data_IF_424280212923
#
_entry.id   IF_424280212923
#
_cell.length_a   1.000
_cell.length_b   1.000
_cell.length_c   1.000
_cell.angle_alpha   90.00
_cell.angle_beta   90.00
_cell.angle_gamma   90.00
#
_symmetry.space_group_name_H-M   'P 1'
#
loop_
_entity.id
_entity.type
_entity.pdbx_description
1 polymer ?
#
# COMPACT_ATOMS: atom_id res chain seq x y z
N UNK A 1 16.36 63.16 9.81
CA UNK A 1 15.62 62.58 8.10
C UNK A 1 16.29 61.18 8.39
N UNK A 2 17.79 61.27 8.15
CA UNK A 2 17.76 59.88 7.48
C UNK A 2 17.72 58.49 9.11
N UNK A 3 17.70 59.20 10.27
CA UNK A 3 17.48 57.97 11.03
C UNK A 3 16.18 57.40 11.56
N UNK A 4 14.89 58.33 10.88
CA UNK A 4 13.87 57.92 10.65
C UNK A 4 13.71 56.74 9.40
N UNK A 5 14.06 57.14 8.29
CA UNK A 5 14.17 56.19 7.43
C UNK A 5 14.55 54.77 7.78
N UNK A 6 16.30 55.13 8.60
CA UNK A 6 16.25 53.46 9.20
C UNK A 6 15.85 52.64 9.81
N UNK A 7 15.31 53.18 10.59
CA UNK A 7 14.49 52.57 11.60
C UNK A 7 13.03 51.98 11.27
N UNK A 8 12.81 52.71 10.07
CA UNK A 8 11.27 52.00 9.11
C UNK A 8 11.84 51.40 8.35
N UNK A 9 13.22 51.02 7.96
CA UNK A 9 13.94 49.70 6.86
C UNK A 9 14.18 48.34 8.27
N UNK A 10 14.78 48.89 9.77
CA UNK A 10 14.28 48.01 10.57
C UNK A 10 13.35 47.05 10.50
N UNK A 11 12.29 47.71 10.89
CA UNK A 11 10.98 47.28 11.17
C UNK A 11 10.47 46.73 10.10
N UNK A 12 10.51 47.13 8.73
CA UNK A 12 9.99 46.33 7.75
C UNK A 12 10.44 45.11 7.30
N UNK A 13 12.18 44.86 8.19
CA UNK A 13 12.70 43.80 7.61
C UNK A 13 12.47 42.26 8.76
N UNK A 14 12.10 42.97 9.77
CA UNK A 14 11.91 42.36 11.19
C UNK A 14 10.41 41.94 10.82
N UNK A 15 9.36 42.85 10.65
CA UNK A 15 8.03 42.37 9.97
C UNK A 15 8.22 41.47 8.92
N UNK A 16 9.06 41.05 7.48
CA UNK A 16 9.05 40.17 6.72
C UNK A 16 9.98 39.04 7.31
N UNK A 17 11.02 38.96 8.30
CA UNK A 17 11.07 37.66 9.15
C UNK A 17 10.92 37.06 9.92
N UNK A 18 9.80 37.93 10.62
CA UNK A 18 8.24 36.90 11.27
C UNK A 18 7.00 36.46 10.54
N UNK A 19 7.10 37.14 8.90
CA UNK A 19 6.41 36.26 8.23
C UNK A 19 6.51 35.21 7.72
N UNK A 20 7.95 35.22 7.34
CA UNK A 20 8.70 34.17 6.73
C UNK A 20 8.94 32.90 7.98
N UNK A 21 9.21 33.24 8.78
CA UNK A 21 9.36 32.61 10.04
C UNK A 21 7.85 31.69 10.78
N UNK A 22 6.84 32.27 10.65
CA UNK A 22 5.61 31.88 10.51
C UNK A 22 5.14 31.08 9.45
N UNK A 23 5.38 31.55 8.32
CA UNK A 23 5.13 30.52 7.11
C UNK A 23 5.72 29.49 7.30
N UNK A 24 6.87 29.29 7.35
CA UNK A 24 7.59 28.29 7.50
C UNK A 24 7.50 27.72 8.46
N UNK A 25 6.80 28.08 10.05
CA UNK A 25 6.24 27.39 10.68
C UNK A 25 4.67 26.46 10.84
N UNK A 26 4.12 27.17 10.08
CA UNK A 26 2.50 26.77 9.46
C UNK A 26 3.10 25.72 8.41
N UNK A 27 4.37 25.86 7.58
CA UNK A 27 4.34 24.95 6.63
C UNK A 27 4.76 23.65 7.10
N UNK A 28 5.85 24.21 8.34
CA UNK A 28 6.51 22.84 8.89
C UNK A 28 5.41 21.85 9.94
N UNK A 29 4.27 22.76 10.52
CA UNK A 29 4.04 21.73 11.29
C UNK A 29 2.55 21.77 10.77
N UNK A 30 2.06 21.82 9.39
CA UNK A 30 0.82 21.44 8.44
C UNK A 30 1.21 19.96 8.77
N UNK A 31 -0.41 19.07 8.60
CA UNK A 31 -0.38 17.92 8.62
C UNK A 31 0.43 17.00 7.35
N UNK A 32 -0.17 17.68 5.98
CA UNK A 32 0.35 17.01 5.04
C UNK A 32 2.32 17.34 4.79
N UNK A 33 2.80 17.82 5.81
CA UNK A 33 4.09 18.07 5.73
C UNK A 33 4.69 17.03 6.90
N UNK A 34 3.60 17.02 7.89
CA UNK A 34 4.23 16.11 9.12
C UNK A 34 4.39 14.76 8.54
N UNK A 35 3.69 14.03 7.40
CA UNK A 35 3.60 13.04 6.84
C UNK A 35 4.31 12.32 5.92
N UNK A 36 4.87 13.92 4.88
CA UNK A 36 5.26 13.45 3.47
C UNK A 36 6.50 12.74 3.42
N UNK A 37 6.38 11.62 4.53
CA UNK A 37 7.38 10.80 4.08
C UNK A 37 9.48 10.74 5.35
N UNK A 38 8.63 11.83 6.33
CA UNK A 38 10.02 12.21 7.18
C UNK A 38 10.68 11.34 7.12
N UNK A 39 9.97 9.97 7.53
CA UNK A 39 10.90 9.08 8.62
C UNK A 39 11.17 7.80 7.55
N UNK A 40 10.43 8.17 6.32
CA UNK A 40 10.97 6.82 5.35
C UNK A 40 11.69 7.24 4.46
N UNK A 41 13.05 6.21 4.26
CA UNK A 41 13.58 6.68 3.01
C UNK A 41 13.29 6.15 1.72
N UNK A 42 12.61 7.14 1.18
CA UNK A 42 12.17 7.36 0.13
C UNK A 42 13.31 6.78 -1.51
N UNK A 43 14.25 6.38 -1.02
CA UNK A 43 15.25 5.81 -1.95
C UNK A 43 15.11 3.94 -2.01
N UNK A 44 14.92 4.39 -3.49
CA UNK A 44 14.31 3.25 -4.07
C UNK A 44 13.05 2.27 -3.85
N UNK A 45 12.39 3.26 -4.32
CA UNK A 45 10.90 2.35 -3.52
C UNK A 45 10.25 1.93 -2.73
N UNK A 46 10.71 3.17 -1.88
CA UNK A 46 10.12 3.09 -0.42
C UNK A 46 8.84 2.59 0.39
N UNK A 47 9.15 1.32 1.51
CA UNK A 47 8.55 0.95 2.56
C UNK A 47 7.82 2.53 3.42
N UNK A 48 6.59 2.63 3.33
CA UNK A 48 5.38 3.65 4.15
C UNK A 48 5.66 2.44 5.88
N UNK A 49 6.51 1.17 5.79
CA UNK A 49 6.54 0.71 7.24
C UNK A 49 7.82 -0.03 7.44
N UNK A 50 7.91 -0.40 8.20
CA UNK A 50 9.71 -1.25 8.79
C UNK A 50 9.53 -2.36 7.85
N UNK A 51 9.79 -3.00 7.32
CA UNK A 51 9.73 -4.43 6.82
C UNK A 51 10.60 -5.45 6.90
N UNK A 52 12.02 -4.38 7.93
CA UNK A 52 12.82 -5.75 8.52
C UNK A 52 12.52 -6.77 9.57
N UNK A 53 11.41 -6.78 9.89
CA UNK A 53 11.09 -7.83 10.91
C UNK A 53 10.65 -9.12 10.01
N UNK A 54 10.10 -8.67 8.27
CA UNK A 54 9.94 -10.14 7.40
C UNK A 54 11.07 -10.28 6.59
N UNK A 55 12.10 -9.72 6.90
CA UNK A 55 13.24 -10.01 6.34
C UNK A 55 14.01 -11.37 6.68
N UNK A 56 14.03 -12.37 5.53
CA UNK A 56 14.57 -13.73 5.63
C UNK A 56 15.65 -13.92 6.74
N UNK A 57 16.82 -12.96 6.63
CA UNK A 57 17.75 -12.92 7.13
C UNK A 57 17.68 -12.38 9.27
N UNK A 58 16.42 -11.94 8.88
CA UNK A 58 16.62 -11.21 10.42
C UNK A 58 16.02 -12.15 11.42
N UNK A 59 17.04 -12.39 12.38
CA UNK A 59 16.92 -12.72 13.34
C UNK A 59 15.17 -13.06 13.99
N UNK A 60 15.08 -14.34 14.01
CA UNK A 60 13.21 -14.54 14.94
C UNK A 60 12.50 -13.27 13.94
N UNK A 61 12.72 -13.48 12.67
CA UNK A 61 11.29 -13.11 11.74
C UNK A 61 10.35 -13.07 12.09
N UNK A 62 9.42 -12.56 11.36
CA UNK A 62 7.95 -12.64 11.27
C UNK A 62 7.56 -13.33 10.27
N UNK A 63 8.32 -14.13 9.72
CA UNK A 63 7.64 -14.79 8.28
C UNK A 63 6.72 -15.93 8.82
N UNK A 64 5.73 -16.21 8.28
CA UNK A 64 5.51 -17.63 8.43
C UNK A 64 6.26 -18.56 8.15
N UNK A 65 6.26 -19.84 8.87
CA UNK A 65 7.20 -21.12 8.67
C UNK A 65 6.02 -21.80 8.66
N UNK A 66 6.17 -23.18 7.51
CA UNK A 66 5.76 -24.52 7.72
C UNK A 66 5.83 -25.29 8.29
N UNK A 67 4.71 -26.10 8.82
CA UNK A 67 4.66 -26.90 9.84
C UNK A 67 5.62 -28.28 9.22
N UNK A 68 5.76 -28.77 8.00
CA UNK A 68 6.01 -29.77 7.69
C UNK A 68 6.92 -29.22 6.84
N UNK A 69 7.92 -30.17 6.39
CA UNK A 69 8.90 -29.97 5.08
C UNK A 69 8.02 -29.47 3.95
N UNK A 70 8.73 -28.28 2.89
CA UNK A 70 8.30 -28.10 1.65
C UNK A 70 8.42 -28.93 0.69
N UNK A 71 7.58 -29.13 0.38
CA UNK A 71 6.78 -29.87 -0.92
C UNK A 71 7.70 -29.59 -2.52
N UNK A 72 8.61 -28.55 -2.27
CA UNK A 72 9.35 -28.31 -3.12
C UNK A 72 10.02 -26.98 -3.01
N UNK A 73 11.16 -27.30 -3.41
CA UNK A 73 12.73 -26.64 -2.76
C UNK A 73 13.35 -26.21 -4.24
N UNK A 74 13.64 -24.78 -4.46
CA UNK A 74 15.06 -24.57 -5.40
C UNK A 74 16.04 -24.76 -4.73
N UNK A 75 16.94 -25.55 -5.13
CA UNK A 75 18.21 -25.88 -4.55
C UNK A 75 19.19 -24.66 -4.95
N UNK A 76 19.34 -24.37 -6.38
CA UNK A 76 20.87 -23.45 -7.03
C UNK A 76 19.89 -21.91 -6.47
N UNK A 77 21.07 -20.99 -6.58
CA UNK A 77 20.26 -19.45 -6.26
C UNK A 77 20.25 -19.42 -7.88
N UNK A 78 20.91 -19.12 -8.78
CA UNK A 78 20.84 -18.58 -9.95
C UNK A 78 19.34 -19.36 -11.10
N UNK A 79 18.49 -20.42 -10.07
CA UNK A 79 17.19 -21.25 -10.40
C UNK A 79 16.28 -20.54 -9.93
N UNK A 80 16.28 -19.50 -8.74
CA UNK A 80 15.51 -18.63 -7.69
C UNK A 80 14.83 -17.98 -8.64
N UNK A 81 13.16 -17.92 -9.13
CA UNK A 81 12.72 -16.33 -9.64
C UNK A 81 12.76 -15.14 -8.73
N UNK A 82 13.13 -14.23 -9.05
CA UNK A 82 13.32 -12.89 -8.33
C UNK A 82 11.78 -12.52 -8.34
N UNK A 83 11.91 -11.75 -6.64
CA UNK A 83 10.13 -11.96 -6.40
C UNK A 83 9.99 -9.94 -6.12
N UNK A 84 9.11 -9.45 -6.61
CA UNK A 84 9.43 -8.20 -5.92
C UNK A 84 7.50 -7.88 -5.65
N UNK A 85 6.78 -6.71 -4.67
CA UNK A 85 5.44 -6.65 -4.91
C UNK A 85 5.03 -5.33 -4.07
N UNK A 86 4.01 -5.12 -4.17
CA UNK A 86 3.39 -4.24 -3.13
C UNK A 86 3.59 -4.58 -1.69
N UNK A 87 3.73 -3.24 -1.12
CA UNK A 87 4.57 -3.39 0.58
C UNK A 87 3.25 -4.77 1.29
N UNK A 88 2.28 -4.31 1.39
CA UNK A 88 1.52 -5.46 1.81
C UNK A 88 1.87 -6.77 1.63
N UNK A 89 2.42 -7.15 0.64
CA UNK A 89 2.61 -8.19 0.06
C UNK A 89 4.21 -8.90 0.11
N UNK A 90 5.03 -8.28 0.54
CA UNK A 90 6.38 -8.34 0.96
C UNK A 90 6.22 -9.58 1.99
N UNK A 91 5.61 -9.44 3.42
CA UNK A 91 5.64 -10.88 4.34
C UNK A 91 5.44 -12.39 3.57
N UNK A 92 4.63 -12.20 2.20
CA UNK A 92 3.62 -13.56 1.71
C UNK A 92 4.38 -13.61 1.02
N UNK A 93 5.45 -12.81 0.48
CA UNK A 93 6.20 -13.79 -0.75
C UNK A 93 7.82 -13.68 -0.29
N UNK A 94 8.53 -13.01 0.56
CA UNK A 94 9.15 -13.41 1.73
C UNK A 94 8.91 -14.90 2.14
N UNK A 95 7.73 -15.03 2.96
CA UNK A 95 7.66 -15.94 4.03
C UNK A 95 7.44 -17.17 2.47
N UNK A 96 7.01 -17.61 1.34
CA UNK A 96 7.22 -18.49 -0.02
C UNK A 96 8.54 -18.47 -0.24
N UNK A 97 9.15 -17.52 -0.22
CA UNK A 97 10.82 -17.76 -0.63
C UNK A 97 11.46 -18.30 0.61
N UNK A 98 11.47 -17.98 1.59
CA UNK A 98 11.78 -18.82 2.85
C UNK A 98 11.44 -20.35 3.06
N UNK A 99 10.24 -20.65 2.56
CA UNK A 99 9.83 -22.35 2.65
C UNK A 99 10.09 -22.99 1.33
N UNK A 100 10.46 -22.23 0.04
CA UNK A 100 10.70 -23.01 -1.13
C UNK A 100 12.35 -22.62 -2.03
N UNK A 101 12.58 -21.73 -1.08
CA UNK A 101 14.16 -21.26 -1.73
C UNK A 101 15.68 -22.11 -0.54
N UNK A 102 16.50 -22.24 -1.01
CA UNK A 102 17.25 -23.12 0.12
C UNK A 102 18.27 -21.84 0.01
N UNK A 103 18.64 -21.79 1.55
CA UNK A 103 20.06 -20.53 2.08
C UNK A 103 19.27 -19.00 1.76
N UNK A 104 18.54 -19.33 1.72
CA UNK A 104 17.74 -17.73 0.88
C UNK A 104 18.26 -16.77 2.11
N UNK A 105 18.02 -16.83 3.42
CA UNK A 105 18.65 -15.89 4.32
C UNK A 105 20.12 -15.80 4.54
N UNK A 106 20.71 -16.63 4.41
CA UNK A 106 22.35 -16.35 3.81
C UNK A 106 22.42 -15.52 3.01
N UNK A 107 21.93 -16.15 1.29
CA UNK A 107 22.10 -15.09 0.31
C UNK A 107 21.68 -13.71 0.53
N UNK A 108 20.81 -13.22 1.00
CA UNK A 108 20.00 -11.65 1.63
C UNK A 108 20.72 -11.11 2.63
N UNK A 109 21.34 -11.96 3.12
CA UNK A 109 22.33 -11.70 4.38
C UNK A 109 23.68 -11.20 3.90
N UNK A 110 24.03 -12.38 3.00
CA UNK A 110 25.31 -11.48 2.11
C UNK A 110 24.83 -10.38 1.04
N UNK A 111 24.31 -9.98 0.71
CA UNK A 111 23.95 -8.94 -0.13
C UNK A 111 23.68 -8.00 0.71
N UNK A 112 23.09 -7.77 1.10
CA UNK A 112 22.71 -6.84 2.52
C UNK A 112 24.05 -6.24 3.25
N UNK A 113 25.06 -6.62 2.96
CA UNK A 113 26.15 -6.33 3.40
C UNK A 113 27.18 -5.05 2.69
N UNK A 114 26.46 -5.46 1.52
CA UNK A 114 27.23 -4.42 0.59
C UNK A 114 25.96 -3.44 -0.33
N UNK A 115 25.20 -3.55 -0.02
CA UNK A 115 24.09 -3.31 -1.12
C UNK A 115 22.88 -2.73 0.17
N UNK A 116 22.16 -2.01 -0.54
CA UNK A 116 20.91 -1.57 -0.13
C UNK A 116 19.71 -2.30 0.44
N UNK A 117 19.08 -2.36 1.68
CA UNK A 117 18.03 -3.10 2.11
C UNK A 117 16.96 -3.68 1.44
N UNK A 118 16.81 -3.20 -0.63
CA UNK A 118 15.80 -3.80 -1.10
C UNK A 118 15.78 -5.37 -1.80
N UNK A 119 17.36 -6.09 -1.06
CA UNK A 119 17.27 -7.54 -1.29
C UNK A 119 17.80 -7.82 -2.86
N UNK A 120 18.13 -9.01 -3.01
CA UNK A 120 19.03 -9.28 -4.36
C UNK A 120 17.90 -10.30 -4.99
N UNK A 121 17.06 -11.43 -4.18
CA UNK A 121 16.43 -12.37 -5.06
C UNK A 121 14.52 -11.75 -4.17
N UNK A 122 14.49 -11.70 -3.17
CA UNK A 122 13.38 -11.40 -2.64
C UNK A 122 13.42 -9.37 -2.78
N UNK A 123 13.27 -8.94 -3.44
CA UNK A 123 13.30 -7.49 -3.74
C UNK A 123 12.09 -6.94 -3.29
N UNK A 124 11.80 -5.70 -2.93
CA UNK A 124 10.92 -4.35 -2.80
C UNK A 124 11.15 -3.11 -3.14
N UNK A 125 10.45 -2.97 -4.46
CA UNK A 125 10.27 -1.67 -5.25
C UNK A 125 9.27 -1.10 -4.91
N UNK A 126 8.04 -1.34 -4.46
CA UNK A 126 6.66 -0.81 -4.07
C UNK A 126 5.92 -1.14 -5.67
N UNK A 127 4.80 -1.10 -5.32
CA UNK A 127 3.95 -1.37 -6.81
C UNK A 127 4.45 -0.53 -7.78
N UNK A 128 4.89 0.82 -8.21
CA UNK A 128 5.27 1.57 -9.06
C UNK A 128 6.32 0.88 -9.68
N UNK A 129 6.94 1.12 -9.24
CA UNK A 129 8.58 0.56 -9.77
C UNK A 129 8.65 -1.08 -10.28
N UNK A 130 7.43 -1.66 -9.01
CA UNK A 130 7.65 -3.00 -9.23
C UNK A 130 7.11 -3.88 -10.67
N UNK A 131 6.43 -3.54 -10.80
CA UNK A 131 5.75 -3.58 -12.30
C UNK A 131 6.71 -2.97 -13.95
N UNK A 132 7.39 -1.95 -13.54
CA UNK A 132 8.30 -1.10 -14.21
C UNK A 132 9.34 -2.20 -14.66
N UNK A 133 10.09 -2.63 -13.41
CA UNK A 133 10.76 -3.93 -13.12
C UNK A 133 10.18 -4.97 -13.79
N UNK A 134 9.08 -5.54 -13.75
CA UNK A 134 8.62 -6.91 -14.40
C UNK A 134 8.47 -6.44 -15.79
N UNK A 135 7.92 -5.40 -16.73
CA UNK A 135 8.03 -5.04 -17.70
C UNK A 135 9.31 -5.28 -18.32
N UNK A 136 10.25 -4.71 -17.79
CA UNK A 136 12.24 -4.85 -18.24
C UNK A 136 12.60 -6.14 -18.01
N UNK A 137 11.83 -7.01 -17.16
CA UNK A 137 12.34 -8.74 -17.41
C UNK A 137 13.18 -8.12 -15.77
N UNK A 138 13.62 -7.42 -15.52
CA UNK A 138 14.68 -7.67 -14.32
C UNK A 138 13.86 -8.36 -12.78
N UNK A 139 12.76 -9.17 -12.70
CA UNK A 139 11.73 -9.90 -11.67
C UNK A 139 11.63 -10.46 -12.51
N UNK A 140 10.70 -11.40 -12.17
CA UNK A 140 10.31 -13.02 -12.54
C UNK A 140 8.82 -12.89 -12.33
N UNK A 141 8.38 -12.23 -10.92
CA UNK A 141 7.08 -12.36 -10.47
C UNK A 141 7.11 -11.31 -9.16
N UNK A 142 5.57 -10.95 -9.50
CA UNK A 142 5.12 -9.63 -9.14
C UNK A 142 4.19 -10.01 -7.94
N UNK A 143 3.83 -9.57 -6.71
CA UNK A 143 2.66 -9.95 -5.84
C UNK A 143 2.26 -8.82 -5.51
N UNK A 144 0.86 -8.59 -5.63
CA UNK A 144 0.04 -7.16 -5.40
C UNK A 144 -1.37 -7.49 -6.52
N UNK A 145 -1.80 -6.27 -6.11
CA UNK A 145 -3.49 -5.86 -7.01
C UNK A 145 -2.71 -5.82 -8.43
N UNK A 146 -3.85 -5.74 -9.44
CA UNK A 146 -3.47 -5.76 -10.44
C UNK A 146 -3.28 -4.24 -11.16
N UNK A 147 -2.65 -3.57 -12.35
CA UNK A 147 -1.96 -2.89 -12.41
C UNK A 147 -3.07 -1.63 -12.79
N UNK A 148 -2.63 -0.51 -12.87
CA UNK A 148 -3.91 0.61 -13.00
C UNK A 148 -3.74 0.82 -14.84
N UNK A 149 -4.33 1.15 -15.11
CA UNK A 149 -5.03 1.62 -16.52
C UNK A 149 -3.02 2.41 -17.23
N UNK A 150 -2.87 3.24 -16.62
CA UNK A 150 -1.54 3.34 -17.10
C UNK A 150 -0.26 3.45 -17.14
N UNK A 151 -0.45 1.60 -15.81
CA UNK A 151 0.51 0.69 -15.85
C UNK A 151 0.26 -0.25 -17.50
N UNK A 152 -0.77 -0.57 -17.61
CA UNK A 152 -1.18 -1.34 -18.46
C UNK A 152 -0.81 -0.33 -19.76
N UNK A 153 -0.91 0.82 -20.13
CA UNK A 153 -0.11 1.17 -21.50
C UNK A 153 1.07 1.30 -21.54
N UNK A 154 1.99 1.08 -20.42
CA UNK A 154 2.93 1.40 -20.07
C UNK A 154 3.38 0.07 -20.20
N UNK A 155 2.85 -1.55 -19.92
CA UNK A 155 3.46 -2.67 -20.59
C UNK A 155 3.17 -2.97 -22.27
N UNK A 156 2.75 -1.97 -22.35
CA UNK A 156 1.64 -1.91 -23.94
C UNK A 156 3.54 -1.10 -24.87
N UNK A 157 4.04 -0.25 -24.19
CA UNK A 157 5.42 0.55 -25.03
C UNK A 157 6.07 -0.51 -24.78
N UNK A 158 6.53 -1.14 -23.28
CA UNK A 158 7.46 -2.53 -23.51
C UNK A 158 6.82 -3.86 -25.25
N UNK A 159 6.01 -3.84 -24.91
CA UNK A 159 5.82 -5.05 -25.90
C UNK A 159 5.15 -6.18 -25.03
N UNK A 160 5.21 -5.93 -23.71
CA UNK A 160 5.14 -7.20 -23.42
C UNK A 160 3.49 -7.73 -22.55
N UNK A 161 2.77 -8.99 -22.70
CA UNK A 161 2.14 -9.07 -22.15
C UNK A 161 1.61 -9.71 -20.73
N UNK A 162 0.74 -9.64 -19.91
CA UNK A 162 0.79 -10.08 -18.01
C UNK A 162 0.17 -11.09 -18.02
N UNK A 163 0.36 -12.32 -17.62
CA UNK A 163 -0.41 -13.57 -16.47
C UNK A 163 -0.76 -13.02 -15.35
N UNK A 164 -1.97 -13.62 -15.06
CA UNK A 164 -2.30 -13.13 -13.47
C UNK A 164 -3.04 -14.49 -13.56
N UNK A 165 -2.25 -14.73 -11.67
CA UNK A 165 -2.98 -16.07 -10.72
C UNK A 165 -3.35 -15.32 -9.68
N UNK A 166 -4.50 -15.72 -9.71
CA UNK A 166 -4.86 -15.40 -8.44
C UNK A 166 -4.70 -15.97 -7.02
N UNK A 167 -3.96 -15.90 -6.19
CA UNK A 167 -3.22 -16.50 -4.55
C UNK A 167 -4.02 -16.44 -3.62
N UNK A 168 -4.63 -15.36 -3.77
CA UNK A 168 -5.55 -15.07 -2.35
C UNK A 168 -6.84 -14.21 -2.62
N UNK A 169 -7.15 -13.54 -1.82
CA UNK A 169 -8.56 -13.05 -1.20
C UNK A 169 -8.11 -11.99 -0.07
N UNK A 170 -8.79 -10.92 -0.77
CA UNK A 170 -8.46 -9.45 0.21
C UNK A 170 -10.16 -8.47 -0.26
N UNK A 171 -9.59 -7.87 1.30
CA UNK A 171 -10.76 -6.73 1.16
C UNK A 171 -10.11 -5.30 0.62
N UNK A 172 -10.73 -4.48 -0.38
CA UNK A 172 -10.52 -3.02 -0.72
C UNK A 172 -11.50 -2.20 0.72
N UNK A 173 -11.04 -1.96 1.63
CA UNK A 173 -11.87 -1.28 2.72
C UNK A 173 -11.69 0.19 2.58
N UNK A 174 -12.97 0.96 3.39
CA UNK A 174 -12.91 2.17 3.58
C UNK A 174 -13.05 2.44 5.06
N UNK A 175 -11.95 3.65 5.86
CA UNK A 175 -11.72 3.59 7.36
C UNK A 175 -12.17 5.34 7.49
N UNK A 176 -12.22 5.18 9.07
CA UNK A 176 -12.65 6.92 9.48
C UNK A 176 -12.06 6.86 10.87
N UNK A 177 -11.21 7.99 11.26
CA UNK A 177 -11.42 7.97 12.94
C UNK A 177 -12.37 7.24 13.41
N UNK A 178 -12.05 6.79 14.42
CA UNK A 178 -12.93 5.91 15.63
C UNK A 178 -14.09 6.55 16.43
N UNK A 179 -13.80 7.77 16.55
CA UNK A 179 -14.87 8.59 16.90
C UNK A 179 -15.83 9.45 15.89
N UNK A 180 -15.82 8.94 14.67
CA UNK A 180 -16.59 9.12 13.35
C UNK A 180 -18.13 8.48 13.90
N UNK A 181 -19.29 9.05 14.05
CA UNK A 181 -20.04 8.09 14.30
C UNK A 181 -20.76 7.26 13.34
N UNK A 182 -20.29 7.39 11.99
CA UNK A 182 -20.67 6.85 11.12
C UNK A 182 -19.62 5.01 10.90
N UNK A 183 -20.47 4.18 10.77
CA UNK A 183 -19.79 2.73 10.96
C UNK A 183 -20.61 1.70 9.53
N UNK A 184 -20.95 2.37 8.90
CA UNK A 184 -21.96 1.83 7.45
C UNK A 184 -21.45 3.37 6.23
N UNK A 185 -21.69 2.80 5.30
CA UNK A 185 -21.92 3.54 3.96
C UNK A 185 -22.45 2.95 2.84
N UNK A 186 -23.14 3.70 1.69
CA UNK A 186 -23.23 2.99 0.76
C UNK A 186 -22.43 2.88 -0.42
N UNK A 187 -21.90 2.24 -1.41
CA UNK A 187 -21.59 1.75 -2.32
C UNK A 187 -21.61 3.31 -3.66
N UNK A 188 -22.38 3.69 -3.51
CA UNK A 188 -22.90 4.89 -3.73
C UNK A 188 -22.29 6.30 -3.50
N UNK A 189 -22.57 6.40 -2.02
CA UNK A 189 -22.53 7.40 -1.06
C UNK A 189 -20.90 7.55 -0.76
N UNK A 190 -20.05 6.50 -0.68
CA UNK A 190 -18.26 6.48 -1.13
C UNK A 190 -18.07 7.19 -2.41
N UNK A 191 -19.17 6.79 -3.54
CA UNK A 191 -18.99 7.16 -5.11
C UNK A 191 -18.37 8.71 -4.78
N UNK A 192 -19.95 9.16 -4.68
CA UNK A 192 -20.56 10.39 -3.93
C UNK A 192 -19.10 11.51 -3.34
N UNK A 193 -19.08 11.17 -2.91
CA UNK A 193 -17.69 11.45 -1.36
C UNK A 193 -16.69 11.64 -2.47
N UNK A 194 -15.69 10.72 -3.17
CA UNK A 194 -14.95 10.98 -3.80
C UNK A 194 -14.48 11.48 -4.97
N UNK A 195 -16.38 11.77 -5.34
CA UNK A 195 -16.86 12.69 -6.86
C UNK A 195 -16.86 14.00 -6.11
N UNK A 196 -16.34 14.21 -4.95
CA UNK A 196 -17.19 15.95 -4.79
C UNK A 196 -18.81 15.85 -4.33
N UNK A 197 -19.40 15.18 -4.78
CA UNK A 197 -20.91 15.76 -4.71
C UNK A 197 -21.05 15.68 -2.86
N UNK A 198 -20.73 14.75 -1.69
CA UNK A 198 -21.37 14.88 -0.85
C UNK A 198 -20.00 15.32 0.46
N UNK A 199 -19.79 16.62 0.48
CA UNK A 199 -18.49 17.10 1.19
C UNK A 199 -19.08 17.10 2.68
N UNK A 200 -20.14 16.87 3.28
CA UNK A 200 -19.88 16.75 4.66
C UNK A 200 -20.91 16.11 5.34
N UNK A 201 -20.28 15.89 6.50
CA UNK A 201 -20.52 14.69 6.66
C UNK A 201 -22.45 14.14 7.38
N UNK A 202 -22.86 16.16 7.82
CA UNK A 202 -24.39 15.70 7.91
C UNK A 202 -25.14 15.17 7.08
N UNK A 203 -24.73 15.06 5.74
CA UNK A 203 -25.86 14.68 4.77
C UNK A 203 -25.94 13.39 4.97
N UNK A 204 -25.25 12.56 5.64
CA UNK A 204 -25.21 11.29 5.84
C UNK A 204 -25.31 10.41 7.46
N UNK A 205 -26.19 11.60 7.81
CA UNK A 205 -26.17 11.27 9.48
C UNK A 205 -25.27 11.17 10.64
N UNK A 206 -23.83 11.68 10.36
CA UNK A 206 -22.50 12.20 11.02
C UNK A 206 -22.94 13.47 11.52
N UNK A 207 -21.52 14.48 12.04
CA UNK A 207 -21.78 15.50 12.41
C UNK A 207 -21.66 16.47 11.78
N UNK A 208 -22.05 17.89 11.77
CA UNK A 208 -21.66 18.85 11.03
C UNK A 208 -20.09 19.54 10.64
N UNK A 209 -19.98 18.61 9.74
CA UNK A 209 -18.51 19.00 9.48
C UNK A 209 -18.07 18.40 7.79
N UNK A 210 -16.93 18.79 7.52
CA UNK A 210 -16.43 18.79 6.11
C UNK A 210 -15.75 17.73 6.05
N UNK A 211 -16.31 16.86 4.92
CA UNK A 211 -15.29 15.21 4.55
C UNK A 211 -14.15 15.98 3.84
N UNK A 212 -12.66 15.19 4.25
CA UNK A 212 -11.70 15.10 4.07
C UNK A 212 -11.65 13.72 3.46
N UNK A 213 -11.63 13.72 2.15
CA UNK A 213 -11.47 12.82 1.49
C UNK A 213 -9.91 12.41 0.68
N UNK A 214 -9.26 11.57 1.39
CA UNK A 214 -7.75 10.87 1.11
C UNK A 214 -7.51 10.38 0.03
N UNK A 215 -6.49 10.40 -1.10
CA UNK A 215 -6.29 9.81 -1.90
C UNK A 215 -4.98 9.91 -2.62
N UNK A 216 -4.68 8.57 -3.38
CA UNK A 216 -3.23 8.06 -3.73
C UNK A 216 -2.62 8.62 -4.72
N UNK A 217 -1.36 9.05 -4.88
CA UNK A 217 -1.02 9.03 -6.48
C UNK A 217 -1.36 7.77 -7.44
N UNK A 218 -1.10 8.24 -8.68
CA UNK A 218 -2.17 6.99 -9.46
C UNK A 218 -0.52 5.89 -9.69
N UNK A 219 -0.74 5.15 -9.92
CA UNK A 219 0.08 3.82 -9.97
C UNK A 219 0.30 3.18 -8.83
N UNK A 220 0.03 3.62 -7.61
CA UNK A 220 -0.47 2.75 -6.26
C UNK A 220 -1.33 1.84 -6.48
N UNK A 221 -0.93 0.78 -6.24
CA UNK A 221 -2.19 -0.52 -6.07
C UNK A 221 -3.69 0.25 -5.24
N UNK A 222 -3.37 0.84 -4.34
CA UNK A 222 -4.93 1.44 -3.40
C UNK A 222 -5.62 2.06 -4.51
N UNK A 223 -4.94 3.08 -5.55
CA UNK A 223 -5.57 4.02 -6.36
C UNK A 223 -5.99 2.99 -7.08
N UNK A 224 -5.30 2.41 -8.17
CA UNK A 224 -5.66 1.33 -9.27
C UNK A 224 -7.09 0.91 -9.13
N UNK A 225 -6.87 0.45 -7.36
CA UNK A 225 -8.43 -0.52 -7.06
C UNK A 225 -9.56 0.48 -6.45
N UNK A 226 -9.14 1.85 -6.47
CA UNK A 226 -10.15 3.10 -5.86
C UNK A 226 -10.96 3.65 -7.33
N UNK A 227 -10.16 3.73 -8.71
CA UNK A 227 -10.92 3.93 -9.89
C UNK A 227 -11.33 2.78 -10.01
N UNK A 228 -11.23 1.10 -10.03
CA UNK A 228 -11.89 0.29 -10.14
C UNK A 228 -13.38 0.53 -9.29
N UNK A 229 -12.89 0.80 -8.65
CA UNK A 229 -14.50 0.89 -7.55
C UNK A 229 -15.08 2.11 -7.87
N UNK A 230 -15.02 3.17 -8.16
CA UNK A 230 -15.46 4.68 -9.02
C UNK A 230 -16.15 3.97 -10.18
N UNK A 231 -15.60 2.95 -11.28
CA UNK A 231 -16.42 2.80 -11.91
C UNK A 231 -16.28 3.74 -13.05
N UNK A 232 -17.24 4.38 -13.86
CA UNK A 232 -17.42 5.63 -14.28
C UNK A 232 -17.57 6.96 -13.91
N UNK A 233 -17.46 6.57 -12.54
CA UNK A 233 -17.35 7.94 -11.46
C UNK A 233 -16.11 8.73 -11.78
N UNK A 234 -15.83 9.40 -12.20
CA UNK A 234 -14.59 10.52 -12.16
C UNK A 234 -14.40 11.18 -10.43
N UNK A 235 -13.46 10.95 -10.38
CA UNK A 235 -12.50 11.38 -8.77
C UNK A 235 -12.30 12.66 -8.73
N UNK A 236 -12.60 13.46 -7.46
CA UNK A 236 -12.25 15.11 -7.32
C UNK A 236 -10.90 15.07 -7.46
N UNK A 237 -10.87 16.36 -8.20
CA UNK A 237 -9.06 16.53 -8.13
C UNK A 237 -8.99 16.60 -6.78
N UNK A 238 -8.07 16.08 -5.59
CA UNK A 238 -7.16 16.11 -4.31
C UNK A 238 -7.07 17.54 -4.27
N UNK A 239 -7.03 18.35 -3.59
CA UNK A 239 -6.02 19.47 -3.14
C UNK A 239 -4.57 18.80 -2.41
N UNK A 240 -4.11 19.53 -2.24
CA UNK A 240 -2.44 19.30 -2.02
C UNK A 240 -2.34 18.05 -0.83
N UNK A 241 -3.07 18.43 0.30
CA UNK A 241 -2.99 17.82 1.70
C UNK A 241 -3.80 16.84 1.80
N UNK A 242 -4.27 16.14 0.68
CA UNK A 242 -5.70 15.12 0.41
C UNK A 242 -4.84 14.24 0.08
N UNK A 243 -3.82 14.47 -0.68
CA UNK A 243 -2.99 13.49 -1.27
C UNK A 243 -1.91 13.01 -0.98
N UNK A 244 -1.76 11.75 -0.77
CA UNK A 244 -0.79 11.00 0.27
C UNK A 244 0.19 9.83 -0.91
N UNK A 245 1.18 10.32 -0.73
CA UNK A 245 2.58 9.54 -1.41
C UNK A 245 2.49 7.98 -0.86
N UNK A 246 2.30 7.79 0.84
CA UNK A 246 2.89 6.58 1.58
C UNK A 246 1.04 5.93 2.23
N UNK A 247 0.93 4.50 2.36
CA UNK A 247 -0.31 3.98 2.97
C UNK A 247 -0.64 4.22 3.89
N UNK A 248 0.91 4.18 5.41
CA UNK A 248 0.34 4.48 6.43
C UNK A 248 0.33 6.45 6.37
N UNK A 249 0.60 7.28 5.12
CA UNK A 249 0.20 8.47 5.07
C UNK A 249 -0.92 9.01 5.42
N UNK A 250 -1.79 8.15 4.68
CA UNK A 250 -3.49 8.11 4.84
C UNK A 250 -3.66 7.62 5.97
N UNK A 251 -3.27 6.65 6.76
CA UNK A 251 -3.48 5.80 7.79
C UNK A 251 -3.55 7.09 8.64
N UNK A 252 -2.58 7.83 8.75
CA UNK A 252 -2.41 8.65 10.50
C UNK A 252 -3.07 9.57 9.91
N UNK A 253 -3.21 10.46 8.71
CA UNK A 253 -4.23 11.46 8.79
C UNK A 253 -5.56 11.57 9.04
N UNK A 254 -6.14 10.00 8.97
CA UNK A 254 -7.22 9.41 9.06
C UNK A 254 -7.55 9.41 10.50
N UNK A 255 -6.51 9.09 11.57
CA UNK A 255 -6.25 8.62 13.03
C UNK A 255 -6.22 10.07 13.74
N UNK A 256 -5.33 10.94 13.29
CA UNK A 256 -4.58 11.95 13.90
C UNK A 256 -4.99 13.48 12.98
N UNK A 257 -6.03 13.59 12.59
CA UNK A 257 -6.45 14.95 11.40
C UNK A 257 -7.12 15.33 12.68
N UNK A 258 -6.83 16.75 12.73
CA UNK A 258 -7.27 17.62 14.30
C UNK A 258 -8.93 17.64 14.10
N UNK A 259 -9.07 17.46 12.89
CA UNK A 259 -10.87 17.37 12.81
C UNK A 259 -11.46 15.81 13.58
N UNK A 260 -11.07 15.06 13.88
CA UNK A 260 -11.45 13.92 14.20
C UNK A 260 -12.68 13.10 13.22
N UNK A 261 -13.89 14.02 13.23
CA UNK A 261 -14.63 13.31 12.25
C UNK A 261 -14.22 13.27 11.27
N UNK A 262 -13.73 14.26 10.63
CA UNK A 262 -13.79 14.89 8.90
C UNK A 262 -12.78 13.88 8.22
N UNK A 263 -12.26 13.35 8.24
CA UNK A 263 -11.43 12.28 7.79
C UNK A 263 -11.94 10.49 6.97
N UNK A 264 -11.86 10.60 5.67
CA UNK A 264 -12.11 9.69 5.21
C UNK A 264 -10.79 8.81 4.64
N UNK A 265 -10.43 7.54 4.79
CA UNK A 265 -9.10 6.98 3.76
C UNK A 265 -9.90 5.48 3.23
N UNK A 266 -8.78 5.48 2.83
CA UNK A 266 -9.27 3.64 1.97
C UNK A 266 -7.59 2.94 1.81
N UNK A 267 -7.82 2.01 2.00
CA UNK A 267 -6.74 0.52 1.86
C UNK A 267 -7.36 -1.09 1.60
N UNK A 268 -5.80 -1.60 1.39
CA UNK A 268 -6.15 -2.70 1.60
C UNK A 268 -6.30 -3.12 3.15
N UNK A 269 -7.42 -4.17 3.83
CA UNK A 269 -7.54 -4.74 4.82
C UNK A 269 -6.25 -5.10 5.52
N UNK A 270 -5.76 -6.35 4.74
CA UNK A 270 -4.24 -6.78 5.32
C UNK A 270 -3.39 -5.82 5.78
N UNK A 271 -3.44 -4.48 5.36
CA UNK A 271 -2.29 -3.75 5.55
C UNK A 271 -2.70 -2.80 6.75
N UNK A 272 -3.95 -2.73 6.97
CA UNK A 272 -4.57 -1.97 7.88
C UNK A 272 -4.59 -3.08 9.18
N UNK A 273 -4.93 -3.74 9.30
CA UNK A 273 -4.96 -4.80 10.35
C UNK A 273 -3.61 -5.94 10.34
N UNK A 274 -3.31 -6.21 10.13
CA UNK A 274 -2.09 -7.12 9.71
C UNK A 274 -0.25 -6.92 9.49
N UNK A 275 -0.15 -5.78 8.79
CA UNK A 275 0.94 -4.86 8.58
C UNK A 275 0.87 -3.35 9.63
N UNK A 276 0.47 -3.01 9.63
CA UNK A 276 0.29 -1.53 9.88
C UNK A 276 -0.91 -1.27 11.19
N UNK A 277 -0.58 -1.26 12.28
CA UNK A 277 -1.76 -1.33 13.35
C UNK A 277 -1.94 0.18 13.88
N UNK A 278 -2.74 0.82 13.47
CA UNK A 278 -3.12 1.85 14.05
C UNK A 278 -4.14 2.08 15.21
N UNK A 279 -4.07 2.93 16.09
CA UNK A 279 -5.51 2.59 16.95
C UNK A 279 -5.67 4.22 16.38
N UNK A 280 -7.41 4.66 17.15
CA UNK A 280 -8.03 5.26 16.66
C UNK A 280 -8.74 5.59 14.76
N UNK A 281 -8.33 4.47 14.61
CA UNK A 281 -9.36 4.07 13.04
C UNK A 281 -10.25 3.44 13.18
N UNK A 282 -11.66 3.14 12.40
CA UNK A 282 -12.61 2.03 11.98
C UNK A 282 -12.70 1.73 11.16
N UNK A 283 -12.65 0.25 10.24
CA UNK A 283 -13.19 0.29 9.02
C UNK A 283 -14.52 0.12 9.29
N UNK A 284 -14.64 1.23 7.96
CA UNK A 284 -16.72 0.86 7.94
C UNK A 284 -17.12 -0.33 7.05
N UNK A 285 -18.58 -0.79 7.05
CA UNK A 285 -19.30 -1.85 6.52
C UNK A 285 -19.52 -0.41 5.18
N UNK A 286 -19.79 -1.55 4.36
CA UNK A 286 -20.32 -1.28 2.82
C UNK A 286 -21.63 -1.88 2.56
N UNK A 287 -22.42 -1.25 2.42
CA UNK A 287 -23.85 -1.72 2.12
C UNK A 287 -24.23 -2.92 2.76
N UNK A 288 -23.93 -2.11 4.37
CA UNK A 288 -24.42 -3.31 4.98
C UNK A 288 -23.77 -4.24 5.52
N UNK A 289 -22.54 -4.47 4.89
CA UNK A 289 -21.55 -5.47 5.04
C UNK A 289 -20.24 -5.09 5.29
N UNK A 290 -19.89 -5.73 6.90
CA UNK A 290 -18.37 -5.64 7.11
C UNK A 290 -17.61 -6.99 6.37
N UNK A 291 -16.30 -6.05 6.48
CA UNK A 291 -15.01 -6.84 5.41
C UNK A 291 -14.46 -8.38 6.27
N UNK A 292 -16.09 -9.24 6.63
CA UNK A 292 -14.91 -10.25 7.30
C UNK A 292 -14.53 -10.92 6.52
N UNK A 293 -13.64 -11.94 7.16
CA UNK A 293 -13.28 -13.25 6.37
C UNK A 293 -13.93 -14.10 5.98
N UNK A 294 -15.41 -14.36 6.15
CA UNK A 294 -16.11 -14.97 5.58
C UNK A 294 -17.22 -14.29 4.27
N UNK A 295 -17.05 -13.49 4.58
CA UNK A 295 -18.02 -12.14 3.36
C UNK A 295 -16.57 -11.87 2.53
N UNK A 296 -15.32 -11.92 2.86
CA UNK A 296 -14.17 -11.97 1.36
C UNK A 296 -14.47 -13.07 0.79
N UNK A 297 -14.31 -13.94 1.36
CA UNK A 297 -14.27 -15.88 1.31
C UNK A 297 -15.01 -15.94 0.09
N UNK A 298 -16.85 -15.80 0.73
CA UNK A 298 -17.58 -15.98 -0.29
C UNK A 298 -18.09 -14.74 -1.05
N UNK A 299 -17.46 -13.37 -1.51
CA UNK A 299 -17.64 -12.38 -2.07
C UNK A 299 -19.19 -11.90 -2.22
N UNK A 300 -19.34 -11.46 -0.75
CA UNK A 300 -20.52 -11.05 0.00
C UNK A 300 -20.01 -9.72 0.25
N UNK A 301 -18.85 -9.47 0.28
CA UNK A 301 -18.71 -7.97 0.73
C UNK A 301 -18.29 -7.35 -0.86
N UNK A 302 -18.78 -6.11 -1.16
CA UNK A 302 -18.99 -5.42 -2.47
C UNK A 302 -17.74 -5.76 -2.80
N UNK A 303 -16.66 -4.84 -1.94
CA UNK A 303 -15.63 -4.82 -2.87
C UNK A 303 -14.37 -5.98 -2.45
N UNK A 304 -14.66 -7.26 -2.50
CA UNK A 304 -13.29 -8.29 -2.54
C UNK A 304 -12.95 -8.08 -3.99
N UNK A 305 -11.41 -8.54 -3.60
CA UNK A 305 -10.53 -8.93 -4.71
C UNK A 305 -9.48 -9.57 -4.64
N UNK A 306 -9.00 -9.96 -5.34
CA UNK A 306 -7.53 -10.92 -5.05
C UNK A 306 -6.66 -10.30 -4.79
N UNK A 307 -5.50 -11.23 -4.00
CA UNK A 307 -4.54 -10.99 -4.44
C UNK A 307 -3.93 -11.81 -5.24
N UNK A 308 -2.84 -11.16 -6.11
CA UNK A 308 -2.30 -11.79 -7.48
C UNK A 308 -0.66 -11.83 -7.44
N UNK A 309 -0.20 -13.00 -8.28
CA UNK A 309 1.03 -12.77 -8.12
C UNK A 309 1.00 -12.62 -10.14
N UNK A 310 2.04 -11.66 -10.33
CA UNK A 310 2.11 -11.92 -12.25
C UNK A 310 2.85 -11.72 -12.44
N UNK A 311 2.98 -12.34 -13.68
CA UNK A 311 4.14 -12.90 -14.82
C UNK A 311 4.08 -12.21 -15.98
N UNK A 312 5.27 -11.81 -16.74
CA UNK A 312 5.17 -12.43 -18.23
C UNK A 312 4.73 -13.29 -18.62
N UNK A 313 4.02 -13.14 -19.90
CA UNK A 313 3.00 -14.85 -20.19
C UNK A 313 4.45 -15.29 -21.03
N UNK A 314 5.22 -14.35 -21.35
CA UNK A 314 6.74 -14.41 -22.27
C UNK A 314 7.44 -15.26 -20.96
N UNK A 315 7.21 -15.09 -19.63
CA UNK A 315 8.45 -15.82 -18.75
C UNK A 315 7.82 -17.30 -18.64
N UNK A 316 9.27 -18.01 -19.20
CA UNK A 316 9.11 -19.71 -19.35
C UNK A 316 9.97 -20.16 -18.47
N UNK A 317 10.43 -19.55 -17.45
CA UNK A 317 11.25 -20.40 -16.48
C UNK A 317 10.15 -21.30 -15.79
N UNK A 318 10.92 -22.29 -15.49
CA UNK A 318 10.30 -23.56 -15.18
C UNK A 318 10.05 -23.18 -13.76
N UNK A 319 10.96 -22.92 -13.08
CA UNK A 319 10.82 -22.69 -11.79
C UNK A 319 9.78 -21.88 -11.09
N UNK A 320 9.16 -20.60 -12.11
CA UNK A 320 8.18 -19.55 -12.19
C UNK A 320 6.83 -20.52 -12.37
N UNK A 321 6.77 -21.17 -13.14
CA UNK A 321 6.24 -22.38 -13.28
C UNK A 321 5.49 -22.92 -11.95
N UNK A 322 6.67 -23.78 -11.43
CA UNK A 322 6.41 -24.39 -10.09
C UNK A 322 6.39 -23.84 -8.86
N UNK A 323 7.07 -22.22 -9.02
CA UNK A 323 6.43 -21.74 -7.67
C UNK A 323 4.60 -21.36 -7.93
N UNK A 324 4.29 -21.35 -9.02
CA UNK A 324 3.02 -20.97 -9.36
C UNK A 324 1.79 -22.16 -8.80
N UNK A 325 2.61 -23.02 -9.05
CA UNK A 325 2.06 -24.13 -8.72
C UNK A 325 1.92 -24.31 -7.12
N UNK A 326 2.78 -24.35 -6.48
CA UNK A 326 3.22 -24.23 -5.22
C UNK A 326 2.20 -23.07 -4.36
N UNK A 327 2.13 -21.97 -4.59
CA UNK A 327 1.49 -20.49 -4.30
C UNK A 327 -0.20 -21.18 -4.43
N UNK A 328 -0.37 -22.39 -5.31
CA UNK A 328 -1.98 -22.61 -5.02
C UNK A 328 -2.68 -23.68 -4.82
N UNK A 329 -0.94 -24.19 -3.99
CA UNK A 329 -1.22 -25.70 -2.94
C UNK A 329 -1.82 -25.57 -1.42
N UNK A 330 -1.85 -26.48 -1.02
CA UNK A 330 -2.13 -26.52 0.27
C UNK A 330 -0.97 -25.84 1.30
N UNK A 331 0.18 -26.03 1.05
CA UNK A 331 1.13 -25.44 1.47
C UNK A 331 1.34 -24.05 1.49
N UNK A 332 1.00 -23.48 0.21
CA UNK A 332 1.17 -22.09 -0.48
C UNK A 332 0.04 -21.29 0.29
N UNK A 333 -1.41 -22.21 0.08
CA UNK A 333 -2.55 -21.59 0.50
C UNK A 333 -2.06 -21.23 2.38
N UNK A 334 -1.93 -22.58 3.01
CA UNK A 334 -1.52 -21.89 4.30
C UNK A 334 -0.54 -20.87 4.36
N UNK A 335 0.50 -20.54 4.14
CA UNK A 335 1.28 -19.47 4.23
C UNK A 335 0.59 -18.03 3.99
N UNK A 336 0.07 -17.75 2.71
CA UNK A 336 -1.03 -16.84 2.52
C UNK A 336 -1.98 -16.65 3.39
N UNK A 337 -2.62 -17.81 4.11
CA UNK A 337 -4.06 -17.66 5.34
C UNK A 337 -3.15 -17.10 6.93
N UNK A 338 -1.77 -17.79 7.27
CA UNK A 338 -1.20 -17.32 8.78
C UNK A 338 -0.36 -16.08 8.28
N UNK A 339 -0.11 -15.58 6.95
CA UNK A 339 0.03 -14.62 7.04
C UNK A 339 -0.93 -13.61 7.11
N UNK A 340 -2.14 -13.49 6.94
CA UNK A 340 -3.32 -13.02 7.00
C UNK A 340 -4.19 -12.47 5.77
N UNK A 341 -4.03 -12.87 4.85
CA UNK A 341 -5.01 -12.97 3.61
C UNK A 341 -5.84 -14.07 3.93
N UNK A 342 -6.73 -13.77 2.95
CA UNK A 342 -8.15 -15.05 2.90
C UNK A 342 -7.28 -15.82 1.66
N UNK A 343 -7.40 -17.41 1.86
CA UNK A 343 -6.52 -18.29 0.93
C UNK A 343 -8.23 -18.79 0.03
N UNK A 344 -7.35 -18.89 -1.06
CA UNK A 344 -8.81 -18.88 -2.32
C UNK A 344 -9.83 -20.31 -1.59
N UNK A 345 -9.51 -20.81 -1.09
CA UNK A 345 -10.24 -22.31 -0.78
C UNK A 345 -10.78 -22.50 0.67
#
# INVERSE_FOLDING_TARGET
KPQIQFKKIIIICSCIFISLGLDIYVYRSSPSQKYKGHDFQYMNGFSSTDLSPFFPYTKNNKLVSLQQKSSFIIENEKDMPILDGAEACYPVYAAIANATYKNIAEIEKEYAKTHNENGKIVTFYNTSIGYTRLFQGEIDMFFGAKPSQEQLEEAKIYGVELEYTPIGKEAFVFFVNENNPIHNLKSDEIRSIYHGNITNWKSLGGQDCDIVAFQRPEKSGSQAMMHYFMKDVSLKEPITYEMQSAMTGIIHEVAEYYNEYGAIGYTFKYFLEGLHQEENIKILSIDNIYPTVENIKNKTYPISTYLYCVTLKSNQKENVKKLKEFLLSPQGQYIIEKTGYCSLY
#
